data_IF_605189494518
#
_entry.id   IF_605189494518
#
_cell.length_a   1.000
_cell.length_b   1.000
_cell.length_c   1.000
_cell.angle_alpha   90.00
_cell.angle_beta   90.00
_cell.angle_gamma   90.00
#
_symmetry.space_group_name_H-M   'P 1'
#
loop_
_entity.id
_entity.type
_entity.pdbx_description
1 polymer ?
#
# COMPACT_ATOMS: atom_id res chain seq x y z
N UNK A 1 5.37 17.65 0.73
CA UNK A 1 6.35 17.09 -0.12
C UNK A 1 6.22 15.54 -0.04
N UNK A 2 5.42 15.33 -1.56
CA UNK A 2 6.23 13.96 -2.10
C UNK A 2 5.34 14.06 -3.52
N UNK A 3 5.95 15.29 -3.87
CA UNK A 3 5.35 15.47 -5.66
C UNK A 3 5.66 14.55 -6.18
N UNK A 4 5.81 13.55 -7.03
CA UNK A 4 6.44 13.12 -7.98
C UNK A 4 8.00 12.48 -7.68
N UNK A 5 8.24 10.95 -8.06
CA UNK A 5 9.26 10.53 -8.14
C UNK A 5 9.20 10.69 -9.90
N UNK A 6 9.93 11.75 -10.33
CA UNK A 6 9.47 12.43 -11.71
C UNK A 6 9.42 11.23 -13.03
N UNK A 7 8.91 11.38 -13.78
CA UNK A 7 8.91 10.40 -14.85
C UNK A 7 10.62 9.64 -15.25
N UNK A 8 11.65 11.17 -15.29
CA UNK A 8 12.86 10.64 -15.21
C UNK A 8 13.68 9.57 -14.73
N UNK A 9 13.19 9.91 -13.00
CA UNK A 9 13.79 9.16 -12.07
C UNK A 9 13.27 7.52 -12.38
N UNK A 10 11.91 7.41 -12.66
CA UNK A 10 11.65 6.00 -13.19
C UNK A 10 12.23 5.50 -14.33
N UNK A 11 12.25 5.87 -14.95
CA UNK A 11 13.34 5.75 -16.16
C UNK A 11 14.52 5.27 -15.90
N UNK A 12 14.83 5.97 -15.20
CA UNK A 12 16.69 5.55 -14.89
C UNK A 12 17.21 4.54 -14.11
N UNK A 13 15.89 4.35 -13.18
CA UNK A 13 15.76 3.30 -12.26
C UNK A 13 15.52 1.79 -13.29
N UNK A 14 14.38 1.99 -14.44
CA UNK A 14 14.00 0.95 -15.44
C UNK A 14 15.95 0.63 -16.01
N UNK A 15 16.42 1.49 -16.88
CA UNK A 15 17.59 1.65 -17.44
C UNK A 15 18.63 0.73 -16.40
N UNK A 16 18.85 1.05 -15.43
CA UNK A 16 19.20 -0.05 -14.60
C UNK A 16 19.28 -1.23 -14.31
N UNK A 17 17.53 -1.59 -14.10
CA UNK A 17 17.32 -2.92 -14.52
C UNK A 17 18.60 -4.27 -15.28
N UNK A 18 18.52 -5.08 -15.15
CA UNK A 18 19.36 -6.32 -16.10
C UNK A 18 18.13 -7.03 -16.47
N UNK A 19 18.78 -6.87 -17.39
CA UNK A 19 17.77 -7.31 -18.99
C UNK A 19 17.03 -8.88 -18.11
N UNK A 20 17.64 -9.79 -17.18
CA UNK A 20 16.76 -11.07 -16.93
C UNK A 20 15.64 -10.03 -15.77
N UNK A 21 15.31 -9.34 -15.42
CA UNK A 21 14.43 -8.37 -14.42
C UNK A 21 13.31 -7.58 -15.43
N UNK A 22 13.49 -7.17 -16.32
CA UNK A 22 12.92 -6.05 -17.14
C UNK A 22 11.48 -6.80 -17.13
N UNK A 23 11.43 -7.80 -17.63
CA UNK A 23 10.10 -8.73 -17.57
C UNK A 23 9.12 -8.29 -16.53
N UNK A 24 9.77 -8.90 -15.45
CA UNK A 24 9.40 -8.71 -14.06
C UNK A 24 9.16 -7.67 -13.65
N UNK A 25 10.17 -6.69 -13.62
CA UNK A 25 9.31 -4.96 -13.62
C UNK A 25 8.13 -4.27 -13.98
N UNK A 26 8.27 -4.85 -15.49
CA UNK A 26 6.91 -4.42 -16.56
C UNK A 26 5.53 -4.63 -15.99
N UNK A 27 5.57 -5.95 -15.43
CA UNK A 27 4.50 -6.96 -15.12
C UNK A 27 3.96 -6.04 -13.78
N UNK A 28 5.04 -5.60 -12.68
CA UNK A 28 4.57 -5.14 -11.45
C UNK A 28 4.20 -3.99 -11.70
N UNK A 29 4.61 -2.87 -12.70
CA UNK A 29 4.56 -1.32 -13.29
C UNK A 29 2.91 -2.14 -13.41
N UNK A 30 2.16 -2.76 -14.27
CA UNK A 30 1.72 -2.67 -14.99
C UNK A 30 0.07 -3.19 -13.50
N UNK A 31 0.80 -4.12 -12.69
CA UNK A 31 -0.22 -4.70 -11.89
C UNK A 31 -0.47 -3.30 -10.90
N UNK A 32 0.51 -2.37 -10.85
CA UNK A 32 0.19 -0.72 -9.79
C UNK A 32 -0.33 -0.18 -10.65
N UNK A 33 -0.07 -0.21 -12.02
CA UNK A 33 -1.34 0.94 -12.68
C UNK A 33 -2.64 0.38 -12.68
N UNK A 34 -3.06 -1.19 -13.27
CA UNK A 34 -4.34 -1.67 -12.67
C UNK A 34 -5.14 -1.60 -11.24
N UNK A 35 -4.37 -1.20 -10.72
CA UNK A 35 -4.34 -0.98 -9.01
C UNK A 35 -4.42 0.74 -9.19
N UNK A 36 -5.78 1.13 -9.21
CA UNK A 36 -5.57 2.77 -8.88
C UNK A 36 -6.05 2.06 -7.09
N UNK A 37 -5.15 1.89 -6.60
CA UNK A 37 -4.98 1.93 -5.34
C UNK A 37 -5.59 3.78 -4.45
N UNK A 38 -7.04 3.19 -4.79
CA UNK A 38 -7.41 4.77 -3.89
C UNK A 38 -6.23 5.56 -2.75
N UNK A 39 -5.83 6.40 -2.93
CA UNK A 39 -5.25 7.20 -2.27
C UNK A 39 -5.78 7.16 -0.43
N UNK A 40 -4.82 6.47 0.25
CA UNK A 40 -5.31 6.32 1.49
C UNK A 40 -5.54 7.84 1.66
N UNK A 41 -6.70 7.68 2.70
CA UNK A 41 -7.38 8.83 2.74
C UNK A 41 -6.83 9.39 4.01
N UNK A 42 -6.19 10.36 4.22
CA UNK A 42 -5.39 11.21 5.47
C UNK A 42 -6.00 11.07 6.62
N UNK A 43 -7.77 11.17 6.76
CA UNK A 43 -8.30 10.57 7.95
C UNK A 43 -8.28 9.31 8.72
N UNK A 44 -8.45 8.52 7.20
CA UNK A 44 -8.43 7.52 7.81
C UNK A 44 -6.27 6.83 8.56
N UNK A 45 -5.52 7.20 7.70
CA UNK A 45 -4.45 7.56 8.04
C UNK A 45 -3.88 7.86 10.12
N UNK A 46 -4.81 9.06 9.98
CA UNK A 46 -4.97 9.50 11.35
C UNK A 46 -5.46 8.80 12.46
N UNK A 47 -6.90 8.21 12.16
CA UNK A 47 -7.10 7.10 13.19
C UNK A 47 -6.75 6.09 13.14
N UNK A 48 -6.05 5.70 12.48
CA UNK A 48 -4.63 4.38 12.32
C UNK A 48 -3.98 4.76 13.11
N UNK A 49 -3.34 6.20 13.31
CA UNK A 49 -2.19 6.01 14.01
C UNK A 49 -2.43 6.31 15.82
N UNK A 50 -3.98 6.80 15.88
CA UNK A 50 -4.63 7.12 16.69
C UNK A 50 -4.85 5.47 17.74
N UNK A 51 -5.20 4.73 17.00
CA UNK A 51 -5.08 3.43 17.12
C UNK A 51 -4.28 2.83 17.90
N UNK A 52 -3.12 3.18 16.97
CA UNK A 52 -1.50 2.25 17.81
C UNK A 52 -1.21 2.80 18.30
N UNK A 53 -1.29 4.11 19.29
CA UNK A 53 -0.57 4.99 20.16
C UNK A 53 -1.12 4.40 21.24
N UNK A 54 -2.77 4.33 20.97
CA UNK A 54 -3.78 3.56 22.30
C UNK A 54 -4.24 2.17 21.68
N UNK A 55 -2.89 1.12 21.31
CA UNK A 55 -4.08 -0.09 21.38
C UNK A 55 -5.16 -0.54 22.33
N UNK A 56 -6.46 -0.97 21.75
CA UNK A 56 -7.08 -1.78 22.48
C UNK A 56 -6.92 -3.04 23.18
N UNK A 57 -7.21 -3.17 23.97
CA UNK A 57 -7.48 -4.96 24.42
C UNK A 57 -7.97 -5.47 23.46
N UNK A 58 -6.79 -6.50 23.38
CA UNK A 58 -6.91 -7.61 22.43
C UNK A 58 -8.37 -8.43 22.41
N UNK A 59 -9.37 -8.40 21.50
CA UNK A 59 -10.40 -8.96 21.76
C UNK A 59 -10.44 -9.92 21.08
N UNK A 60 -10.64 -11.29 21.85
CA UNK A 60 -10.95 -12.60 21.25
C UNK A 60 -11.64 -12.62 20.04
N UNK A 61 -11.07 -13.91 19.20
CA UNK A 61 -11.80 -13.34 17.49
C UNK A 61 -13.08 -14.27 18.03
N UNK A 62 -13.36 -14.72 18.58
CA UNK A 62 -14.78 -15.89 18.51
C UNK A 62 -15.83 -14.88 18.98
N UNK A 63 -15.48 -13.32 19.77
CA UNK A 63 -16.28 -12.38 20.33
C UNK A 63 -16.00 -11.38 18.95
N UNK A 64 -15.60 -11.20 18.33
CA UNK A 64 -16.02 -10.45 16.87
C UNK A 64 -16.60 -11.50 15.96
N UNK A 65 -16.89 -12.37 15.97
CA UNK A 65 -17.51 -13.60 14.80
C UNK A 65 -18.95 -13.02 15.37
N UNK A 66 -19.34 -13.14 17.08
CA UNK A 66 -20.43 -13.04 16.96
C UNK A 66 -21.04 -11.83 17.05
N UNK A 67 -20.42 -10.65 16.79
CA UNK A 67 -20.69 -9.23 17.35
C UNK A 67 -20.95 -9.38 15.87
N UNK A 68 -20.72 -9.30 14.51
CA UNK A 68 -20.40 -9.43 12.80
C UNK A 68 -21.30 -10.16 12.51
N UNK A 69 -21.25 -11.61 13.29
CA UNK A 69 -22.61 -12.42 12.37
C UNK A 69 -22.08 -13.02 11.15
N UNK A 70 -20.47 -13.05 11.63
CA UNK A 70 -19.43 -14.18 10.86
C UNK A 70 -19.61 -15.57 10.86
#
# INVERSE_FOLDING_TARGET
MNESAGKEELHSLVEKLPDSEVMAAGRYLEFLISREEAPVDPEMLKRIDVARAEPPASVPHEEILREYGL
#
